data_IF_028644437143
#
_entry.id   IF_028644437143
#
_cell.length_a   1.000
_cell.length_b   1.000
_cell.length_c   1.000
_cell.angle_alpha   90.00
_cell.angle_beta   90.00
_cell.angle_gamma   90.00
#
_symmetry.space_group_name_H-M   'P 1'
#
loop_
_entity.id
_entity.type
_entity.pdbx_description
1 polymer ?
#
# COMPACT_ATOMS: atom_id res chain seq x y z
N UNK A 1 -15.72 -1.94 1.08
CA UNK A 1 -15.40 -2.69 0.33
C UNK A 1 -14.18 -2.64 -0.47
N UNK A 2 -13.18 -3.75 -0.65
CA UNK A 2 -12.03 -4.20 -1.28
C UNK A 2 -12.96 -4.79 -2.67
N UNK A 3 -13.03 -4.35 -3.81
CA UNK A 3 -13.45 -5.34 -5.21
C UNK A 3 -12.74 -6.60 -5.51
N UNK A 4 -13.73 -7.22 -5.87
CA UNK A 4 -13.27 -9.04 -5.45
C UNK A 4 -11.98 -9.07 -6.61
N UNK A 5 -11.39 -8.77 -7.85
CA UNK A 5 -10.73 -8.85 -8.11
C UNK A 5 -9.52 -8.60 -7.60
N UNK A 6 -9.29 -8.05 -6.47
CA UNK A 6 -8.12 -7.65 -5.52
C UNK A 6 -8.44 -8.14 -4.18
N UNK A 7 -9.04 -8.95 -4.06
CA UNK A 7 -9.82 -9.59 -2.93
C UNK A 7 -8.16 -10.81 -2.44
N UNK A 8 -7.66 -11.54 -2.99
CA UNK A 8 -7.02 -12.51 -3.44
C UNK A 8 -6.08 -11.82 -4.37
N UNK A 9 -4.71 -13.01 -3.75
CA UNK A 9 -3.77 -12.88 -4.67
C UNK A 9 -2.92 -13.80 -4.29
N UNK A 10 -2.33 -15.09 -5.37
CA UNK A 10 -1.03 -16.27 -4.97
C UNK A 10 0.24 -15.25 -4.26
N UNK A 11 0.86 -15.82 -3.70
CA UNK A 11 2.04 -15.25 -3.26
C UNK A 11 3.20 -16.18 -3.49
N UNK A 12 3.13 -17.39 -4.21
CA UNK A 12 4.06 -18.24 -4.12
C UNK A 12 3.58 -20.10 -4.00
N UNK A 13 4.18 -20.52 -4.07
CA UNK A 13 3.77 -21.76 -3.77
C UNK A 13 5.06 -23.29 -3.95
N UNK A 14 4.61 -24.36 -3.87
CA UNK A 14 5.85 -25.25 -3.93
C UNK A 14 4.82 -26.53 -5.15
N UNK A 15 5.22 -26.43 -5.93
CA UNK A 15 5.48 -27.15 -7.28
C UNK A 15 6.11 -28.48 -7.23
N UNK A 16 5.40 -29.90 -7.09
CA UNK A 16 6.05 -30.95 -6.48
C UNK A 16 5.44 -32.23 -8.36
N UNK A 17 6.29 -32.47 -8.79
CA UNK A 17 6.46 -33.30 -10.06
C UNK A 17 5.23 -34.78 -9.71
N UNK A 18 4.70 -34.99 -10.25
CA UNK A 18 3.40 -35.75 -9.91
C UNK A 18 2.62 -35.47 -8.90
N UNK A 19 2.63 -34.34 -8.18
CA UNK A 19 1.79 -33.95 -7.11
C UNK A 19 2.32 -34.42 -5.36
N UNK A 20 1.97 -33.98 -4.70
CA UNK A 20 0.89 -32.87 -4.07
C UNK A 20 1.53 -31.45 -4.60
N UNK A 21 0.80 -30.56 -5.56
CA UNK A 21 0.97 -28.93 -5.52
C UNK A 21 0.30 -28.03 -4.43
N UNK A 22 1.70 -27.36 -3.55
CA UNK A 22 0.72 -26.45 -2.65
C UNK A 22 0.82 -24.93 -3.11
N UNK A 23 -0.11 -24.34 -2.90
CA UNK A 23 -0.28 -22.84 -2.57
C UNK A 23 -0.69 -22.07 -1.87
N UNK A 24 -0.10 -20.60 -2.15
CA UNK A 24 -0.27 -19.47 -0.91
C UNK A 24 -1.08 -18.27 -1.23
N UNK A 25 -2.50 -18.07 -0.97
CA UNK A 25 -3.03 -17.45 -1.21
C UNK A 25 -3.41 -16.36 -0.32
N UNK A 26 -2.87 -15.23 -0.76
CA UNK A 26 -3.62 -14.04 0.36
C UNK A 26 -4.80 -13.43 0.52
N UNK A 27 -5.56 -14.05 1.72
CA UNK A 27 -7.16 -13.05 1.71
C UNK A 27 -6.80 -11.48 2.36
N UNK A 28 -6.47 -10.49 1.30
CA UNK A 28 -6.92 -9.21 1.87
C UNK A 28 -7.97 -8.61 2.44
N UNK A 29 -9.21 -9.08 2.41
CA UNK A 29 -10.30 -8.81 3.38
C UNK A 29 -9.93 -9.27 4.93
N UNK A 30 -9.45 -10.66 4.95
CA UNK A 30 -9.69 -10.49 6.35
C UNK A 30 -8.00 -10.82 6.54
N UNK A 31 -7.23 -10.06 5.89
CA UNK A 31 -5.99 -10.27 6.39
C UNK A 31 -4.80 -11.54 6.58
N UNK A 32 -5.09 -12.33 5.98
CA UNK A 32 -4.69 -13.69 6.90
C UNK A 32 -3.76 -14.65 4.73
N UNK A 33 -3.05 -15.54 5.01
CA UNK A 33 -2.61 -16.80 4.26
C UNK A 33 -3.79 -17.50 4.32
N UNK A 34 -4.11 -18.14 3.41
CA UNK A 34 -4.51 -19.82 3.29
C UNK A 34 -3.59 -20.54 2.22
N UNK A 35 -3.54 -21.45 2.71
CA UNK A 35 -2.82 -22.46 2.08
C UNK A 35 -3.95 -23.50 0.85
N UNK A 36 -3.51 -23.74 -0.06
CA UNK A 36 -4.67 -24.75 -1.08
C UNK A 36 -3.66 -25.44 -1.21
N UNK A 37 -3.35 -27.33 -0.92
CA UNK A 37 -2.86 -28.36 -1.50
C UNK A 37 -4.24 -29.07 -2.50
N UNK A 38 -3.38 -29.71 -3.68
CA UNK A 38 -4.14 -30.00 -4.59
C UNK A 38 -3.18 -31.64 -4.53
N UNK A 39 -4.26 -32.90 -4.91
CA UNK A 39 -3.95 -33.94 -4.98
C UNK A 39 -2.78 -34.50 -5.76
N UNK A 40 -2.65 -33.61 -6.80
CA UNK A 40 -2.34 -33.55 -8.03
C UNK A 40 -0.38 -32.20 -8.41
N UNK A 41 -0.26 -32.25 -9.84
CA UNK A 41 0.26 -31.70 -10.28
C UNK A 41 -0.46 -30.75 -10.20
N UNK A 42 0.07 -29.32 -10.29
CA UNK A 42 -1.16 -27.87 -10.52
C UNK A 42 -0.89 -26.78 -10.60
N UNK A 43 -0.02 -25.82 -11.59
CA UNK A 43 0.88 -25.04 -12.24
C UNK A 43 -0.15 -23.53 -12.41
N UNK A 44 -1.74 -23.74 -12.51
CA UNK A 44 -2.41 -22.64 -12.68
C UNK A 44 -2.73 -21.60 -11.76
N UNK A 45 -1.90 -20.68 -10.86
CA UNK A 45 -2.48 -20.23 -10.07
C UNK A 45 -3.52 -19.21 -9.99
N UNK A 46 -4.56 -18.82 -11.36
CA UNK A 46 -5.36 -18.45 -11.02
C UNK A 46 -6.55 -19.54 -10.65
N UNK A 47 -6.70 -20.76 -11.47
CA UNK A 47 -7.36 -22.10 -10.91
C UNK A 47 -7.41 -21.93 -9.61
N UNK A 48 -6.15 -21.91 -9.18
CA UNK A 48 -5.92 -22.22 -7.18
C UNK A 48 -6.63 -21.20 -6.26
N UNK A 49 -7.03 -19.96 -7.24
CA UNK A 49 -7.52 -18.83 -6.57
C UNK A 49 -8.94 -18.93 -6.54
N UNK A 50 -9.66 -19.35 -7.49
CA UNK A 50 -10.80 -20.01 -7.67
C UNK A 50 -11.62 -21.00 -7.25
N UNK A 51 -10.70 -22.11 -6.90
CA UNK A 51 -10.84 -23.34 -6.08
C UNK A 51 -10.77 -22.98 -4.63
N UNK A 52 -9.64 -21.95 -3.93
CA UNK A 52 -10.40 -21.26 -2.92
C UNK A 52 -11.53 -20.68 -2.48
N UNK A 53 -11.36 -19.55 -3.72
CA UNK A 53 -12.98 -18.93 -3.66
C UNK A 53 -14.03 -19.68 -2.87
N UNK A 54 -14.08 -20.69 -3.99
CA UNK A 54 -15.44 -21.69 -3.59
C UNK A 54 -15.61 -21.95 -2.67
N UNK A 55 -14.49 -21.98 -1.57
CA UNK A 55 -15.02 -22.60 -0.53
C UNK A 55 -14.93 -21.10 1.43
N UNK A 56 -14.41 -20.53 0.52
CA UNK A 56 -13.59 -19.43 1.74
C UNK A 56 -14.86 -18.90 2.74
N UNK A 57 -16.00 -18.84 2.18
CA UNK A 57 -17.13 -18.22 2.59
C UNK A 57 -18.01 -18.97 3.06
N UNK A 58 -17.62 -20.63 3.29
CA UNK A 58 -18.08 -21.44 3.89
C UNK A 58 -16.64 -22.11 5.19
N UNK A 59 -15.71 -21.82 4.76
CA UNK A 59 -14.68 -22.21 6.16
C UNK A 59 -14.70 -21.73 7.57
N UNK A 60 -14.31 -21.91 8.59
CA UNK A 60 -13.91 -21.08 9.75
C UNK A 60 -12.83 -20.23 9.48
N UNK A 61 -12.98 -18.58 10.15
CA UNK A 61 -11.98 -17.49 10.16
C UNK A 61 -10.72 -17.95 10.14
N UNK A 62 -10.68 -19.15 11.14
CA UNK A 62 -9.38 -20.04 11.77
C UNK A 62 -8.61 -20.47 10.53
N UNK A 63 -9.30 -21.32 9.90
CA UNK A 63 -9.00 -22.15 8.77
C UNK A 63 -7.33 -21.87 8.40
N UNK A 64 -6.52 -22.41 8.40
CA UNK A 64 -5.09 -21.65 7.22
C UNK A 64 -4.97 -22.79 6.45
N UNK A 65 -5.00 -23.96 6.51
CA UNK A 65 -5.37 -24.73 5.16
C UNK A 65 -6.03 -25.55 4.33
N UNK A 66 -6.55 -25.53 2.96
CA UNK A 66 -7.49 -26.84 2.51
C UNK A 66 -6.67 -27.34 1.81
N UNK A 67 -7.55 -29.05 1.61
CA UNK A 67 -6.65 -29.91 0.49
C UNK A 67 -7.88 -29.88 -0.61
N UNK A 68 -7.89 -29.94 -1.59
CA UNK A 68 -8.75 -29.95 -2.78
C UNK A 68 -9.01 -31.34 -3.84
N UNK A 69 -10.04 -31.58 -4.46
CA UNK A 69 -9.36 -32.43 -5.54
C UNK A 69 -9.18 -31.64 -6.92
N UNK A 70 -8.66 -32.30 -8.24
CA UNK A 70 -8.28 -31.63 -9.07
C UNK A 70 -9.60 -30.86 -9.72
N UNK A 71 -10.73 -31.41 -9.49
CA UNK A 71 -12.01 -30.52 -9.59
C UNK A 71 -12.35 -29.36 -9.18
N UNK A 72 -11.35 -29.02 -7.52
CA UNK A 72 -11.68 -28.08 -6.53
C UNK A 72 -12.51 -28.03 -5.55
N UNK A 73 -13.25 -29.66 -5.43
CA UNK A 73 -13.67 -30.15 -4.65
C UNK A 73 -13.00 -29.99 -3.29
N UNK A 74 -13.85 -29.41 -2.00
CA UNK A 74 -13.24 -29.69 -0.31
C UNK A 74 -12.88 -30.54 -0.10
N UNK A 75 -11.69 -31.84 0.20
CA UNK A 75 -11.58 -32.91 0.82
C UNK A 75 -11.10 -32.71 1.91
N UNK A 76 -10.81 -31.73 2.86
CA UNK A 76 -10.12 -31.62 3.79
C UNK A 76 -10.16 -29.95 4.04
N UNK A 77 -9.70 -29.33 5.77
CA UNK A 77 -9.55 -28.38 5.98
C UNK A 77 -9.08 -28.41 7.68
N UNK A 78 -7.77 -27.43 7.62
CA UNK A 78 -7.34 -27.67 8.94
C UNK A 78 -6.77 -26.05 9.53
N UNK A 79 -7.04 -25.69 10.53
CA UNK A 79 -6.92 -24.68 11.55
C UNK A 79 -5.27 -24.57 12.60
N UNK A 80 -4.41 -25.65 12.18
CA UNK A 80 -3.22 -25.68 12.85
C UNK A 80 -2.63 -24.64 12.04
N UNK A 81 -1.60 -24.12 13.76
CA UNK A 81 -0.53 -23.06 13.75
C UNK A 81 0.53 -23.38 12.19
N UNK A 82 0.80 -25.06 13.12
CA UNK A 82 2.14 -25.29 12.47
C UNK A 82 1.91 -25.52 10.63
N UNK A 83 0.87 -24.71 9.87
CA UNK A 83 0.42 -24.67 8.52
C UNK A 83 0.09 -23.02 8.62
N UNK A 84 0.13 -22.19 9.27
CA UNK A 84 -0.11 -20.94 8.84
C UNK A 84 1.09 -19.88 8.10
N UNK A 85 1.05 -20.07 7.23
CA UNK A 85 1.85 -19.70 6.35
C UNK A 85 2.10 -18.15 6.19
N UNK A 86 1.41 -17.60 6.92
CA UNK A 86 1.06 -15.65 6.75
C UNK A 86 2.32 -15.43 7.03
N UNK A 87 2.85 -14.74 6.14
CA UNK A 87 4.34 -13.93 6.29
C UNK A 87 3.93 -12.89 7.56
N UNK A 88 5.18 -12.56 8.43
CA UNK A 88 5.13 -11.52 9.27
C UNK A 88 6.38 -10.71 8.41
N UNK A 89 6.44 -9.65 7.93
CA UNK A 89 6.97 -9.00 7.97
C UNK A 89 8.20 -7.99 9.36
N UNK A 90 9.22 -7.73 8.45
CA UNK A 90 9.65 -6.75 10.04
C UNK A 90 9.37 -5.39 9.75
N UNK A 91 8.74 -4.34 11.15
CA UNK A 91 8.33 -3.16 11.16
C UNK A 91 9.73 -2.76 11.91
N UNK A 92 10.27 -1.49 11.54
CA UNK A 92 10.84 -0.85 12.20
C UNK A 92 10.98 -0.17 13.23
N UNK A 93 11.67 0.37 14.27
CA UNK A 93 11.33 0.79 15.51
C UNK A 93 11.06 2.41 15.64
N UNK A 94 10.28 2.53 16.01
CA UNK A 94 9.68 3.98 16.70
C UNK A 94 10.52 5.08 17.25
N UNK A 95 11.47 4.20 17.67
CA UNK A 95 12.78 5.12 18.75
C UNK A 95 13.93 5.69 17.76
N UNK A 96 13.68 4.89 16.43
CA UNK A 96 14.81 5.40 15.15
C UNK A 96 13.97 6.09 14.07
N UNK A 97 12.86 5.88 14.14
CA UNK A 97 11.76 6.94 13.39
C UNK A 97 11.80 7.95 13.97
N UNK A 98 11.74 8.29 15.46
CA UNK A 98 11.96 9.52 16.72
C UNK A 98 13.49 10.27 16.79
N UNK A 99 14.47 9.53 16.28
CA UNK A 99 15.69 9.58 16.09
C UNK A 99 16.25 10.57 14.71
N UNK A 100 15.31 10.51 13.65
CA UNK A 100 15.41 10.95 12.60
C UNK A 100 14.49 11.93 12.56
N UNK A 101 13.14 12.10 12.94
CA UNK A 101 12.05 12.88 12.84
C UNK A 101 12.54 14.19 13.14
N UNK A 102 11.67 14.97 12.72
CA UNK A 102 11.33 16.70 13.04
C UNK A 102 10.98 16.66 14.38
N UNK A 103 10.79 17.48 15.24
CA UNK A 103 10.40 18.38 16.33
C UNK A 103 9.35 18.72 16.54
N UNK A 104 8.38 18.98 15.87
CA UNK A 104 7.02 19.73 15.51
C UNK A 104 5.98 18.90 15.70
N UNK A 105 5.96 17.61 15.53
CA UNK A 105 4.64 16.94 15.36
C UNK A 105 4.19 16.14 16.75
N UNK A 106 2.96 15.57 16.72
CA UNK A 106 2.75 14.41 17.75
C UNK A 106 3.12 13.14 16.58
N UNK A 107 3.71 12.46 17.13
CA UNK A 107 4.22 11.14 16.15
C UNK A 107 3.48 9.86 16.96
N UNK A 108 1.96 10.20 17.34
CA UNK A 108 1.60 8.55 17.36
C UNK A 108 -0.27 8.51 17.66
N UNK A 109 -0.65 7.41 17.40
CA UNK A 109 -2.00 7.18 17.66
C UNK A 109 -1.92 5.67 17.98
N UNK A 110 -2.58 4.99 18.63
CA UNK A 110 -2.45 3.34 18.99
C UNK A 110 -3.51 2.72 18.16
N UNK A 111 -3.26 1.93 17.27
CA UNK A 111 -4.22 0.65 16.33
C UNK A 111 -5.36 0.38 17.17
N UNK A 112 -5.23 0.44 18.36
CA UNK A 112 -6.32 0.23 19.29
C UNK A 112 -7.20 0.91 19.51
N UNK A 113 -6.79 2.31 19.47
CA UNK A 113 -7.56 3.95 19.22
C UNK A 113 -8.76 3.55 18.08
N UNK A 114 -8.26 2.90 16.88
CA UNK A 114 -8.97 3.39 16.03
C UNK A 114 -9.74 1.93 15.25
N UNK A 115 -11.26 2.66 15.26
CA UNK A 115 -12.06 1.80 14.48
C UNK A 115 -12.66 2.03 13.25
N UNK A 116 -12.52 0.88 13.01
CA UNK A 116 -12.54 0.80 11.14
C UNK A 116 -14.15 0.89 10.90
N UNK A 117 -14.27 1.58 9.44
CA UNK A 117 -15.38 2.35 8.81
C UNK A 117 -15.78 1.68 7.57
N UNK A 118 -14.38 1.22 6.89
CA UNK A 118 -14.45 1.24 5.53
C UNK A 118 -12.86 0.08 4.78
N UNK A 119 -12.95 -0.34 3.81
CA UNK A 119 -12.30 -1.26 3.45
C UNK A 119 -11.95 -0.40 1.87
N UNK A 120 -11.07 0.67 1.73
CA UNK A 120 -10.72 0.84 0.23
C UNK A 120 -9.96 0.28 -0.29
N UNK A 121 -9.39 -1.14 -0.07
CA UNK A 121 -8.53 -1.93 -0.64
C UNK A 121 -7.06 -2.98 -0.37
N UNK A 122 -6.40 -3.10 -0.43
CA UNK A 122 -5.50 -4.40 -0.46
C UNK A 122 -4.66 -3.55 0.53
N UNK A 123 -4.63 -3.82 2.21
CA UNK A 123 -3.41 -3.44 3.06
C UNK A 123 -4.10 -1.82 2.76
N UNK A 124 -5.56 -1.37 2.94
CA UNK A 124 -6.10 0.23 2.97
C UNK A 124 -7.28 0.41 3.63
N UNK A 125 -7.80 0.64 4.84
CA UNK A 125 -8.71 1.38 5.42
C UNK A 125 -9.25 2.32 5.71
N UNK A 126 -10.40 2.64 5.71
CA UNK A 126 -11.06 3.85 6.28
C UNK A 126 -10.99 3.59 7.61
N UNK A 127 -10.63 4.68 8.62
CA UNK A 127 -10.79 4.74 10.07
C UNK A 127 -11.62 5.81 11.09
N UNK A 128 -12.02 5.39 12.18
CA UNK A 128 -12.18 6.59 12.76
C UNK A 128 -11.65 6.36 14.35
N UNK A 129 -11.09 7.93 14.91
CA UNK A 129 -10.15 8.08 16.00
C UNK A 129 -11.26 8.65 16.80
N UNK A 130 -11.02 8.47 18.29
CA UNK A 130 -11.95 9.62 19.60
C UNK A 130 -11.19 10.79 19.16
N UNK A 131 -12.36 11.78 19.85
CA UNK A 131 -11.62 12.91 19.91
C UNK A 131 -10.56 12.93 21.11
N UNK A 132 -9.38 14.02 20.95
CA UNK A 132 -8.00 14.15 21.65
C UNK A 132 -7.83 15.21 22.07
N UNK A 133 -8.90 16.01 23.06
CA UNK A 133 -9.56 16.92 23.56
C UNK A 133 -9.70 18.43 23.07
N UNK A 134 -10.04 18.30 21.78
CA UNK A 134 -10.00 19.15 20.90
C UNK A 134 -11.82 19.76 20.22
N UNK A 135 -12.06 18.28 20.08
CA UNK A 135 -12.94 18.02 18.81
C UNK A 135 -14.30 17.02 18.84
N UNK A 136 -14.54 16.70 17.64
CA UNK A 136 -15.31 15.68 17.53
C UNK A 136 -14.72 14.50 17.06
N UNK A 137 -15.00 13.16 16.81
CA UNK A 137 -14.02 12.12 16.00
C UNK A 137 -13.85 12.10 14.69
N UNK A 138 -12.76 12.07 14.67
CA UNK A 138 -11.99 12.17 13.19
C UNK A 138 -12.19 11.32 12.35
N UNK A 139 -12.25 10.90 11.29
CA UNK A 139 -12.44 10.29 10.04
C UNK A 139 -10.66 9.98 9.88
N UNK A 140 -9.74 9.29 9.15
CA UNK A 140 -8.78 8.78 8.73
C UNK A 140 -8.51 7.65 8.04
N UNK A 141 -7.62 7.71 6.57
CA UNK A 141 -7.20 6.51 6.70
C UNK A 141 -5.96 5.34 6.82
N UNK A 142 -5.90 4.48 6.89
CA UNK A 142 -5.14 3.71 7.52
C UNK A 142 -4.60 2.62 5.95
N UNK A 143 -3.77 2.79 5.51
CA UNK A 143 -3.12 1.81 4.62
C UNK A 143 -1.68 1.41 5.61
N UNK A 144 -1.45 0.00 4.78
CA UNK A 144 -0.40 -0.98 6.05
C UNK A 144 0.68 -1.44 5.23
N UNK A 145 1.04 -2.27 6.34
CA UNK A 145 2.39 -2.94 5.64
C UNK A 145 1.83 -4.92 6.17
N UNK A 146 1.78 -5.68 5.51
CA UNK A 146 1.54 -7.60 5.37
C UNK A 146 2.23 -7.93 4.54
N UNK A 147 3.87 -7.78 4.02
CA UNK A 147 4.65 -8.16 3.57
C UNK A 147 5.98 -7.46 3.27
N UNK A 148 7.18 -7.69 3.16
CA UNK A 148 8.27 -7.40 3.49
C UNK A 148 8.49 -6.88 2.41
N UNK A 149 8.07 -7.12 1.09
CA UNK A 149 8.40 -6.32 -0.58
C UNK A 149 7.89 -4.74 0.22
N UNK A 150 7.16 -4.87 0.51
CA UNK A 150 6.27 -2.97 0.60
C UNK A 150 6.75 -2.75 1.76
N UNK A 151 7.93 -3.13 3.00
CA UNK A 151 8.33 -2.34 4.25
C UNK A 151 9.48 -1.24 3.50
N UNK A 152 10.40 -0.86 2.39
CA UNK A 152 11.33 -0.33 2.15
C UNK A 152 10.25 1.06 1.91
N UNK A 153 9.66 0.63 0.17
CA UNK A 153 8.33 1.75 -0.09
C UNK A 153 7.95 1.90 1.08
N UNK A 154 7.24 1.66 1.71
CA UNK A 154 6.21 2.38 2.95
C UNK A 154 6.84 3.05 3.81
N UNK A 155 8.66 2.51 4.42
CA UNK A 155 9.41 3.27 5.25
C UNK A 155 9.63 4.68 4.38
N UNK A 156 10.30 4.61 3.14
CA UNK A 156 10.35 5.90 2.25
C UNK A 156 9.14 6.68 1.95
N UNK A 157 8.00 6.11 1.57
CA UNK A 157 6.30 7.08 1.74
C UNK A 157 6.72 7.76 3.02
N UNK A 158 6.70 7.26 4.32
CA UNK A 158 6.38 7.77 5.48
C UNK A 158 7.40 8.57 5.73
N UNK A 159 8.38 8.63 5.72
CA UNK A 159 9.46 9.38 5.87
C UNK A 159 9.59 10.59 5.06
N UNK A 160 9.29 10.85 3.72
CA UNK A 160 9.28 11.42 2.69
C UNK A 160 8.29 12.33 3.36
N UNK A 161 6.86 12.12 3.22
CA UNK A 161 5.65 12.30 3.17
C UNK A 161 5.71 13.24 5.00
N UNK A 162 6.58 12.81 5.77
CA UNK A 162 6.48 13.66 7.11
C UNK A 162 7.42 14.84 6.93
N UNK A 163 8.25 15.05 6.18
CA UNK A 163 9.41 15.22 5.62
C UNK A 163 9.37 17.04 4.82
N UNK A 164 7.62 16.49 3.77
CA UNK A 164 7.37 18.06 3.32
C UNK A 164 6.77 18.84 4.21
N UNK A 165 7.09 19.95 3.73
CA UNK A 165 6.85 21.14 4.30
C UNK A 165 5.24 21.56 4.06
N UNK A 166 4.58 22.52 4.83
CA UNK A 166 3.16 22.52 4.43
C UNK A 166 2.85 23.00 3.09
N UNK A 167 2.60 22.34 2.15
CA UNK A 167 2.36 22.66 0.79
C UNK A 167 1.06 22.82 0.53
N UNK A 168 0.20 23.81 -0.10
CA UNK A 168 -1.59 24.00 0.18
C UNK A 168 -2.11 22.89 -1.59
N UNK A 169 -0.60 22.59 -2.03
CA UNK A 169 -1.00 21.48 -3.23
C UNK A 169 -0.83 20.02 -3.34
N UNK A 170 0.10 19.28 -1.87
CA UNK A 170 0.06 18.34 -1.10
C UNK A 170 -0.71 18.06 -0.48
N UNK A 171 -1.47 17.15 0.23
CA UNK A 171 -2.35 16.29 1.05
C UNK A 171 -1.65 16.61 2.47
N UNK A 172 -2.01 17.24 3.43
CA UNK A 172 -1.17 17.38 4.78
C UNK A 172 -1.39 16.57 5.37
N UNK A 173 0.04 15.81 5.84
CA UNK A 173 0.92 14.91 6.87
C UNK A 173 -0.01 14.91 8.14
N UNK A 174 -1.48 14.55 8.44
CA UNK A 174 -2.35 14.36 9.75
C UNK A 174 -1.22 13.98 11.10
N UNK A 175 -0.88 13.08 11.20
CA UNK A 175 -0.30 11.88 11.98
C UNK A 175 0.54 10.88 11.42
N UNK A 176 1.62 10.58 12.49
CA UNK A 176 2.15 9.30 12.30
C UNK A 176 0.63 8.66 12.98
N UNK A 177 0.46 7.54 11.88
CA UNK A 177 -0.84 6.52 12.45
C UNK A 177 -0.38 5.30 13.18
N UNK A 178 0.05 5.08 14.28
CA UNK A 178 1.18 3.89 14.75
C UNK A 178 0.41 2.53 14.70
N UNK A 179 1.11 1.40 14.49
CA UNK A 179 1.07 0.27 15.20
C UNK A 179 2.14 -0.26 15.82
N UNK A 180 2.20 -1.04 16.83
CA UNK A 180 3.11 -1.25 17.96
C UNK A 180 3.55 -3.02 17.57
N UNK A 181 4.57 -2.90 17.00
CA UNK A 181 5.68 -4.02 16.84
C UNK A 181 6.52 -4.00 18.26
N UNK A 182 6.17 -4.64 19.02
CA UNK A 182 7.02 -5.00 20.45
C UNK A 182 6.89 -3.92 21.29
N UNK A 183 7.72 -2.87 21.40
CA UNK A 183 7.29 -1.47 21.91
C UNK A 183 7.46 -0.37 20.99
N UNK A 184 6.86 -0.31 19.55
CA UNK A 184 7.32 0.62 18.34
C UNK A 184 6.50 0.93 17.04
N UNK A 185 6.54 1.35 16.29
CA UNK A 185 5.09 2.05 15.86
C UNK A 185 4.95 3.12 14.54
N UNK A 186 4.63 2.75 13.83
CA UNK A 186 4.67 3.07 11.94
C UNK A 186 3.09 3.59 11.23
N UNK A 187 3.13 3.86 9.89
CA UNK A 187 1.98 5.17 9.25
C UNK A 187 1.44 5.39 7.36
N UNK A 188 0.12 6.01 7.62
CA UNK A 188 -0.68 5.79 6.02
C UNK A 188 -1.94 5.87 5.60
N UNK A 189 -2.18 7.57 4.81
CA UNK A 189 -3.21 7.71 3.60
C UNK A 189 -4.71 8.35 3.75
N UNK A 190 -5.33 8.57 2.46
CA UNK A 190 -6.96 8.37 2.49
C UNK A 190 -7.11 8.74 0.65
N UNK A 191 -8.55 8.87 0.00
CA UNK A 191 -9.21 9.66 -1.21
C UNK A 191 -10.53 10.48 -1.33
N UNK A 192 -11.20 10.74 -2.56
CA UNK A 192 -11.90 11.56 -2.89
C UNK A 192 -12.54 11.39 -4.12
N UNK A 193 -13.16 12.75 -5.04
CA UNK A 193 -14.08 12.16 -6.11
C UNK A 193 -14.03 13.97 -7.22
N UNK A 194 -14.60 13.53 -8.72
CA UNK A 194 -13.89 14.40 -9.69
C UNK A 194 -15.32 15.62 -10.19
N UNK A 195 -14.25 17.07 -10.59
CA UNK A 195 -14.53 17.68 -11.76
C UNK A 195 -13.22 17.68 -12.54
N UNK A 196 -12.98 18.53 -13.33
CA UNK A 196 -11.63 18.82 -14.00
C UNK A 196 -11.63 20.72 -14.38
N UNK A 197 -10.35 21.28 -13.24
CA UNK A 197 -10.42 23.21 -13.53
C UNK A 197 -9.24 23.49 -14.31
N UNK A 198 -8.62 24.62 -14.80
CA UNK A 198 -7.40 24.94 -14.89
C UNK A 198 -6.72 25.51 -14.04
N UNK A 199 -7.66 25.92 -12.79
CA UNK A 199 -6.54 26.20 -11.34
C UNK A 199 -5.78 24.23 -11.18
N UNK A 200 -6.62 23.77 -10.99
CA UNK A 200 -6.53 22.39 -10.61
C UNK A 200 -5.24 21.71 -11.55
N UNK A 201 -5.24 22.20 -12.95
CA UNK A 201 -3.99 22.20 -13.31
C UNK A 201 -2.97 22.80 -13.36
N UNK A 202 -2.99 23.55 -12.81
CA UNK A 202 -1.79 24.50 -12.32
C UNK A 202 -1.48 24.55 -11.19
N UNK A 203 -2.16 24.14 -9.93
CA UNK A 203 -1.56 23.50 -9.17
C UNK A 203 -0.80 22.24 -9.09
N UNK A 204 -1.29 21.02 -10.15
CA UNK A 204 -0.60 20.20 -10.77
C UNK A 204 0.94 20.95 -10.89
N UNK A 205 0.88 21.38 -12.07
CA UNK A 205 2.36 21.56 -12.18
C UNK A 205 3.25 22.38 -11.36
N UNK A 206 1.88 23.32 -10.30
CA UNK A 206 3.17 23.73 -9.25
C UNK A 206 3.92 22.58 -8.38
N UNK A 207 3.27 21.88 -7.24
CA UNK A 207 3.38 20.64 -6.81
C UNK A 207 4.64 19.90 -7.63
N UNK A 208 4.10 19.46 -8.82
CA UNK A 208 5.83 18.90 -9.60
C UNK A 208 6.77 19.38 -9.48
N UNK A 209 6.76 21.10 -9.77
CA UNK A 209 7.88 21.82 -10.09
C UNK A 209 8.47 22.27 -8.58
N UNK A 210 7.94 22.02 -7.43
CA UNK A 210 8.32 22.20 -6.13
C UNK A 210 9.01 20.33 -6.34
N UNK A 211 8.18 19.61 -6.08
CA UNK A 211 9.10 18.74 -6.06
C UNK A 211 10.25 18.36 -6.51
N UNK A 212 10.30 18.53 -8.08
CA UNK A 212 11.48 17.82 -8.40
C UNK A 212 12.78 19.14 -8.74
N UNK A 213 12.00 20.20 -8.73
CA UNK A 213 13.02 21.64 -8.98
C UNK A 213 13.22 22.07 -7.45
N UNK A 214 12.30 22.33 -6.42
CA UNK A 214 12.80 22.67 -5.11
C UNK A 214 13.19 21.64 -3.72
N UNK A 215 12.98 20.47 -3.53
CA UNK A 215 12.97 19.74 -3.03
C UNK A 215 13.43 18.51 -3.46
N UNK A 216 14.11 18.15 -4.66
CA UNK A 216 14.50 17.45 -5.38
C UNK A 216 14.39 15.80 -5.29
N UNK A 217 13.05 15.53 -5.23
CA UNK A 217 12.49 14.61 -5.24
C UNK A 217 11.51 14.44 -6.64
N UNK A 218 11.72 13.04 -6.92
CA UNK A 218 10.32 12.56 -7.97
C UNK A 218 9.30 11.74 -7.52
N UNK A 219 8.23 12.21 -7.82
CA UNK A 219 6.95 11.19 -7.39
C UNK A 219 7.09 9.88 -8.06
N UNK A 220 7.65 9.97 -9.44
CA UNK A 220 7.31 8.63 -10.09
C UNK A 220 5.82 7.62 -10.51
N UNK A 221 4.73 8.33 -10.11
CA UNK A 221 3.47 7.82 -10.39
C UNK A 221 2.21 8.86 -9.98
N UNK A 222 2.86 9.87 -10.79
CA UNK A 222 1.58 11.13 -11.03
C UNK A 222 0.32 10.63 -11.72
N UNK A 223 -0.56 10.29 -11.43
CA UNK A 223 -2.07 9.97 -12.17
C UNK A 223 -3.34 10.50 -11.60
N UNK A 224 -4.12 10.18 -12.58
CA UNK A 224 -5.44 10.66 -11.88
C UNK A 224 -6.13 10.09 -10.74
N UNK A 225 -5.81 9.23 -10.16
CA UNK A 225 -6.34 8.04 -8.80
C UNK A 225 -4.92 8.56 -7.39
N UNK A 226 -4.23 9.58 -8.06
CA UNK A 226 -3.16 9.99 -7.07
C UNK A 226 -3.39 11.72 -6.68
N UNK A 227 -4.72 12.29 -7.06
CA UNK A 227 -4.90 13.65 -6.84
C UNK A 227 -6.30 13.53 -6.47
N UNK A 228 -6.24 14.48 -4.90
CA UNK A 228 -7.65 14.76 -4.88
C UNK A 228 -8.27 16.01 -4.89
N UNK A 229 -9.30 16.52 -4.61
CA UNK A 229 -9.70 18.25 -4.59
C UNK A 229 -10.21 18.13 -2.74
N UNK A 230 -9.93 19.40 -2.50
CA UNK A 230 -10.19 20.01 -1.04
C UNK A 230 -11.46 20.96 -1.17
N UNK A 231 -12.28 19.84 -0.36
CA UNK A 231 -13.77 20.69 -0.63
C UNK A 231 -13.80 22.12 -0.47
N UNK A 232 -13.38 22.16 0.83
CA UNK A 232 -13.25 24.02 1.04
C UNK A 232 -12.21 24.80 0.83
N UNK A 233 -11.16 24.85 0.30
CA UNK A 233 -10.17 25.51 -0.09
C UNK A 233 -10.44 25.60 -1.84
N UNK A 234 -11.14 24.89 -2.64
CA UNK A 234 -11.15 24.27 -4.30
C UNK A 234 -9.43 24.03 -4.76
N UNK A 235 -9.09 23.99 -3.82
CA UNK A 235 -7.36 23.33 -4.28
C UNK A 235 -7.21 22.15 -4.43
N UNK A 236 -6.26 21.39 -5.42
CA UNK A 236 -6.32 20.22 -5.90
C UNK A 236 -4.56 19.62 -5.24
N UNK A 237 -4.83 18.25 -4.73
CA UNK A 237 -3.66 17.97 -3.78
C UNK A 237 -3.31 16.59 -4.47
N UNK A 238 -1.78 16.51 -4.39
CA UNK A 238 -1.28 15.73 -4.86
C UNK A 238 -0.97 14.32 -3.55
N UNK A 239 -0.77 13.00 -3.65
CA UNK A 239 -0.49 12.06 -2.58
C UNK A 239 0.02 10.58 -3.29
N UNK A 240 -0.33 9.96 -2.23
CA UNK A 240 0.56 8.26 -2.93
C UNK A 240 2.18 8.45 -3.23
N UNK A 241 2.75 9.24 -2.08
CA UNK A 241 4.25 8.25 -2.63
C UNK A 241 4.88 7.56 -2.28
N UNK A 242 4.13 6.34 -2.72
CA UNK A 242 4.81 5.22 -2.99
C UNK A 242 5.76 4.89 -3.28
N UNK A 243 6.08 5.59 -4.66
CA UNK A 243 6.87 5.23 -5.70
C UNK A 243 7.87 6.37 -5.70
N UNK A 244 7.99 7.32 -4.58
CA UNK A 244 8.68 8.70 -4.20
C UNK A 244 10.21 8.42 -4.32
N UNK A 245 11.06 8.79 -5.66
CA UNK A 245 12.92 9.01 -4.93
C UNK A 245 13.32 10.06 -5.01
N UNK A 246 14.51 10.27 -4.51
CA UNK A 246 15.88 11.13 -4.30
C UNK A 246 16.14 11.41 -5.72
N UNK A 247 15.92 12.78 -6.71
CA UNK A 247 16.57 12.26 -8.04
C UNK A 247 18.07 11.54 -7.96
N UNK A 248 19.09 11.35 -8.60
CA UNK A 248 19.78 10.33 -9.00
C UNK A 248 20.33 9.75 -8.03
N UNK A 249 19.66 8.91 -6.70
CA UNK A 249 19.55 8.04 -6.05
C UNK A 249 19.02 6.67 -7.17
N UNK A 250 19.26 5.62 -6.42
CA UNK A 250 19.15 4.06 -7.08
C UNK A 250 17.88 3.91 -7.14
N UNK A 251 16.64 4.42 -6.28
CA UNK A 251 15.58 4.34 -6.52
C UNK A 251 14.60 5.10 -7.61
N UNK A 252 15.10 5.82 -8.16
CA UNK A 252 14.73 6.71 -9.00
C UNK A 252 14.54 6.25 -10.48
N UNK A 253 13.87 5.28 -10.90
CA UNK A 253 13.73 4.61 -12.26
C UNK A 253 13.78 5.80 -13.45
N UNK A 254 14.78 6.19 -14.39
CA UNK A 254 14.95 6.80 -15.13
C UNK A 254 13.38 7.37 -16.48
N UNK A 255 12.74 5.77 -16.07
CA UNK A 255 10.82 5.79 -17.25
C UNK A 255 10.42 6.23 -16.68
N UNK A 256 10.00 6.21 -15.68
CA UNK A 256 8.98 6.96 -14.35
C UNK A 256 9.11 8.61 -14.55
N UNK A 257 9.46 9.74 -15.33
CA UNK A 257 9.47 10.81 -14.70
C UNK A 257 8.03 11.37 -15.09
N UNK A 258 8.62 12.68 -13.90
CA UNK A 258 6.81 12.74 -13.61
C UNK A 258 6.43 14.04 -14.67
N UNK A 259 7.30 14.66 -15.70
CA UNK A 259 6.82 15.25 -16.54
C UNK A 259 6.10 14.64 -17.61
N UNK A 260 6.40 13.06 -17.78
CA UNK A 260 5.97 12.15 -18.71
C UNK A 260 4.29 11.66 -17.53
N UNK A 261 4.71 11.48 -16.59
CA UNK A 261 3.27 11.09 -15.57
C UNK A 261 1.87 12.13 -15.51
N UNK A 262 2.19 13.68 -15.74
CA UNK A 262 1.75 15.03 -16.08
C UNK A 262 0.93 14.56 -17.03
N UNK A 263 2.00 14.87 -18.16
CA UNK A 263 1.47 14.34 -19.44
C UNK A 263 -0.40 13.80 -20.13
N UNK A 264 0.54 12.32 -19.20
CA UNK A 264 -0.83 11.04 -19.33
C UNK A 264 -1.86 11.18 -18.03
N UNK A 265 -1.78 12.00 -17.11
CA UNK A 265 -2.52 12.50 -16.53
C UNK A 265 -3.65 13.27 -16.96
N UNK A 266 -3.01 14.61 -17.38
CA UNK A 266 -3.81 15.51 -18.17
C UNK A 266 -5.05 15.36 -19.27
N UNK A 267 -4.10 14.13 -19.88
CA UNK A 267 -4.82 13.72 -20.99
C UNK A 267 -6.07 13.05 -20.28
N UNK A 268 -5.93 11.32 -19.53
CA UNK A 268 -6.27 10.85 -18.72
C UNK A 268 -7.75 11.23 -18.30
N UNK A 269 -7.54 12.62 -17.59
CA UNK A 269 -8.82 13.33 -16.41
C UNK A 269 -9.51 14.13 -18.27
N UNK A 270 -9.02 14.13 -19.50
CA UNK A 270 -9.92 14.92 -20.18
C UNK A 270 -10.43 13.90 -20.82
N UNK A 271 -9.61 12.94 -21.33
CA UNK A 271 -10.38 11.89 -22.12
C UNK A 271 -11.08 10.57 -21.81
N UNK A 272 -10.81 10.18 -20.75
CA UNK A 272 -11.25 9.26 -20.02
C UNK A 272 -10.34 7.77 -20.66
N UNK A 273 -9.11 8.12 -21.48
CA UNK A 273 -8.34 6.64 -21.74
C UNK A 273 -7.14 7.24 -21.15
N UNK A 274 -6.70 5.90 -20.63
CA UNK A 274 -5.80 5.57 -20.06
C UNK A 274 -5.05 4.50 -20.67
N UNK A 275 -5.01 4.03 -22.07
CA UNK A 275 -4.46 3.04 -22.95
C UNK A 275 -3.17 3.23 -22.86
N UNK A 276 -2.38 4.44 -22.61
CA UNK A 276 -1.10 4.89 -22.72
C UNK A 276 -0.61 4.75 -21.81
N UNK A 277 -1.22 4.49 -20.49
CA UNK A 277 -0.51 4.31 -19.21
C UNK A 277 -0.26 2.45 -18.97
N UNK A 278 -1.74 1.56 -19.24
CA UNK A 278 -1.48 0.59 -19.59
C UNK A 278 -0.14 -0.43 -20.32
N UNK A 279 0.64 0.42 -21.20
CA UNK A 279 1.74 -0.12 -21.43
C UNK A 279 2.61 -0.13 -20.22
N UNK A 280 3.85 -0.99 -20.18
CA UNK A 280 4.87 -0.98 -19.49
C UNK A 280 5.46 0.49 -19.04
N UNK A 281 6.28 0.77 -18.13
CA UNK A 281 6.80 2.34 -18.59
C UNK A 281 7.95 2.47 -18.53
N UNK A 282 8.84 1.94 -19.60
CA UNK A 282 10.02 1.55 -20.37
C UNK A 282 9.22 2.09 -21.84
N UNK A 283 8.20 1.23 -22.09
CA UNK A 283 7.53 1.79 -23.66
C UNK A 283 6.57 3.14 -23.81
N UNK A 284 6.16 3.20 -22.39
CA UNK A 284 5.14 4.98 -22.33
C UNK A 284 6.36 6.01 -22.88
N UNK A 285 5.53 6.42 -24.19
CA UNK A 285 6.14 7.64 -24.72
C UNK A 285 5.45 8.59 -24.55
N UNK A 286 5.74 9.95 -24.42
CA UNK A 286 4.57 11.37 -24.08
C UNK A 286 4.28 11.70 -25.49
N UNK A 287 5.44 11.63 -26.55
CA UNK A 287 5.11 12.24 -27.88
C UNK A 287 4.10 11.28 -28.73
N UNK A 288 3.12 10.10 -28.06
CA UNK A 288 2.45 9.63 -28.38
C UNK A 288 0.91 10.52 -27.84
N UNK A 289 0.69 11.25 -27.05
CA UNK A 289 -0.35 11.98 -26.72
C UNK A 289 -0.08 13.42 -27.37
N UNK A 290 1.27 14.00 -27.39
CA UNK A 290 1.31 15.04 -27.64
C UNK A 290 1.55 15.91 -29.11
N UNK A 291 1.76 14.37 -29.56
CA UNK A 291 1.53 14.84 -30.92
C UNK A 291 0.17 14.88 -31.69
N UNK A 292 -0.95 13.97 -31.18
CA UNK A 292 -2.37 14.38 -31.55
C UNK A 292 -2.79 16.28 -31.34
N UNK A 293 -3.12 15.91 -32.49
CA UNK A 293 -4.01 17.37 -33.06
C UNK A 293 -4.78 17.58 -32.39
N UNK A 294 -5.60 17.10 -32.02
CA UNK A 294 -6.98 17.56 -31.20
C UNK A 294 -6.88 16.01 -29.93
N UNK A 295 -7.50 16.25 -28.84
CA UNK A 295 -7.67 15.01 -27.77
C UNK A 295 -9.34 15.34 -27.54
N UNK A 296 -10.12 14.08 -27.96
CA UNK A 296 -11.27 13.73 -27.70
C UNK A 296 -12.06 14.13 -26.05
N UNK A 297 -12.60 15.15 -25.70
CA UNK A 297 -12.90 15.19 -24.50
C UNK A 297 -14.19 13.94 -24.14
N UNK A 298 -13.99 13.27 -23.30
CA UNK A 298 -15.29 12.09 -22.49
C UNK A 298 -16.80 13.09 -22.38
N UNK A 299 -17.53 12.61 -22.94
CA UNK A 299 -18.97 13.25 -22.61
C UNK A 299 -19.14 13.61 -20.87
N UNK A 300 -18.95 12.86 -20.43
CA UNK A 300 -18.62 12.98 -18.57
C UNK A 300 -17.61 13.90 -18.00
N UNK A 301 -17.09 14.87 -18.91
CA UNK A 301 -15.84 15.18 -17.98
C UNK A 301 -16.61 16.83 -17.85
N UNK A 302 -16.62 17.42 -17.03
CA UNK A 302 -16.72 18.84 -16.89
C UNK A 302 -15.52 19.64 -16.50
N UNK A 303 -15.43 20.73 -17.27
CA UNK A 303 -13.96 21.26 -17.91
C UNK A 303 -14.49 22.94 -17.74
N UNK A 304 -14.04 23.76 -16.86
CA UNK A 304 -14.12 25.59 -16.91
C UNK A 304 -14.05 25.99 -18.03
N UNK A 305 -12.63 25.40 -19.03
CA UNK A 305 -12.38 25.93 -20.16
C UNK A 305 -11.84 25.15 -20.89
N UNK A 306 -12.01 25.44 -22.16
CA UNK A 306 -11.54 25.02 -23.76
C UNK A 306 -10.50 23.73 -23.39
N UNK A 307 -10.23 22.73 -23.70
CA UNK A 307 -9.30 22.14 -24.03
C UNK A 307 -7.96 22.36 -24.53
N UNK A 308 -8.00 23.50 -25.56
CA UNK A 308 -6.88 24.22 -26.12
C UNK A 308 -6.04 24.85 -24.70
N UNK A 309 -6.90 25.49 -23.77
CA UNK A 309 -6.00 26.17 -22.63
C UNK A 309 -5.68 25.11 -21.59
N UNK A 310 -5.60 24.06 -21.24
CA UNK A 310 -5.42 23.11 -20.50
C UNK A 310 -4.23 22.78 -21.14
N UNK A 311 -4.13 22.00 -22.78
CA UNK A 311 -2.90 22.23 -23.75
C UNK A 311 -2.18 23.16 -23.82
N UNK A 312 -2.39 24.19 -23.70
CA UNK A 312 -1.26 25.66 -23.78
C UNK A 312 -0.84 25.38 -22.58
N UNK A 313 -1.45 25.42 -21.95
CA UNK A 313 -0.76 25.58 -20.04
C UNK A 313 0.32 24.33 -20.03
N UNK A 314 0.12 23.52 -19.85
CA UNK A 314 0.74 22.08 -19.81
C UNK A 314 1.92 22.26 -21.49
N UNK A 315 1.84 22.63 -22.37
CA UNK A 315 2.92 22.64 -23.42
C UNK A 315 3.77 23.60 -23.24
N UNK A 316 3.17 24.70 -22.70
CA UNK A 316 4.10 26.08 -21.84
C UNK A 316 5.12 25.43 -20.76
N UNK A 317 4.71 24.19 -19.91
CA UNK A 317 5.41 23.99 -18.99
C UNK A 317 5.95 22.72 -19.39
N UNK A 318 5.73 22.31 -20.10
CA UNK A 318 6.70 21.14 -20.99
C UNK A 318 7.94 22.07 -21.68
N UNK A 319 7.58 22.81 -22.24
CA UNK A 319 8.84 23.43 -22.68
C UNK A 319 9.26 24.35 -21.46
N UNK A 320 9.25 25.18 -20.76
CA UNK A 320 9.65 25.68 -19.61
C UNK A 320 10.60 24.88 -18.99
N UNK A 321 9.94 23.38 -18.90
CA UNK A 321 10.64 22.32 -18.20
C UNK A 321 12.03 21.70 -18.56
N UNK A 322 11.89 21.98 -20.54
CA UNK A 322 12.57 21.17 -21.33
C UNK A 322 13.89 22.23 -21.27
N UNK A 323 13.60 23.45 -21.50
CA UNK A 323 14.58 25.06 -21.82
C UNK A 323 15.16 25.77 -20.28
N UNK A 324 14.67 25.16 -18.92
CA UNK A 324 15.40 25.71 -17.96
C UNK A 324 16.19 24.96 -17.00
N UNK A 325 16.62 24.83 -15.66
CA UNK A 325 17.45 24.18 -14.74
C UNK A 325 16.92 22.41 -14.91
N UNK A 326 17.85 21.36 -14.95
CA UNK A 326 17.30 20.30 -14.81
C UNK A 326 18.11 19.80 -13.83
N UNK A 327 17.39 19.29 -12.58
CA UNK A 327 18.24 18.42 -11.77
C UNK A 327 18.18 17.18 -11.97
N UNK A 328 19.87 17.18 -11.62
CA UNK A 328 20.53 15.58 -11.62
C UNK A 328 20.86 14.50 -10.68
N UNK A 329 20.76 15.89 -9.34
CA UNK A 329 21.05 15.63 -7.87
C UNK A 329 20.06 15.82 -6.81
N UNK A 330 19.72 14.95 -6.20
CA UNK A 330 18.87 16.35 -5.03
C UNK A 330 19.42 16.64 -4.22
N UNK A 331 20.56 16.86 -4.28
CA UNK A 331 21.12 18.08 -3.18
C UNK A 331 21.15 19.25 -4.12
N UNK A 332 21.22 19.47 -5.34
CA UNK A 332 21.40 20.69 -6.30
C UNK A 332 20.08 21.53 -6.01
N UNK A 333 19.00 20.72 -5.32
CA UNK A 333 17.91 21.45 -5.20
C UNK A 333 17.85 22.57 -4.29
N UNK A 334 17.05 23.79 -3.74
CA UNK A 334 17.34 24.99 -2.60
C UNK A 334 17.03 24.57 -1.43
N UNK A 335 15.86 23.68 -1.10
CA UNK A 335 15.22 22.88 0.38
C UNK A 335 15.48 21.51 -0.15
N UNK A 336 16.41 20.70 -0.39
CA UNK A 336 16.64 19.04 -0.70
C UNK A 336 16.30 18.64 0.15
N UNK A 337 15.24 17.45 0.59
CA UNK A 337 14.44 16.64 1.44
C UNK A 337 15.71 15.48 1.30
N UNK A 338 16.00 15.04 2.39
CA UNK A 338 17.23 13.93 2.32
C UNK A 338 16.41 13.16 3.55
N UNK A 339 16.29 11.82 3.54
CA UNK A 339 15.33 10.91 4.42
C UNK A 339 16.51 9.64 4.95
N UNK A 340 16.64 9.10 6.06
CA UNK A 340 17.21 7.76 6.46
C UNK A 340 16.36 6.75 5.43
N UNK A 341 17.41 5.78 5.43
CA UNK A 341 17.45 4.41 4.76
C UNK A 341 16.45 3.68 5.77
N UNK A 342 15.52 2.37 5.92
CA UNK A 342 15.26 1.39 6.05
C UNK A 342 16.39 1.25 7.30
N UNK A 343 15.90 0.85 8.62
CA UNK A 343 17.02 0.40 9.49
C UNK A 343 16.89 -1.05 9.17
N UNK A 344 18.49 -1.76 9.50
CA UNK A 344 18.73 -2.88 9.58
C UNK A 344 17.67 -3.52 10.10
N UNK A 345 17.87 -4.97 9.92
CA UNK A 345 17.00 -5.79 10.65
C UNK A 345 17.62 -6.27 11.86
N UNK A 346 17.18 -7.19 13.34
CA UNK A 346 17.44 -7.61 14.14
C UNK A 346 18.04 -8.89 13.33
N UNK A 347 19.48 -9.18 13.46
CA UNK A 347 19.79 -10.48 13.03
C UNK A 347 19.20 -11.78 14.15
N UNK A 348 18.35 -12.53 14.00
CA UNK A 348 17.94 -13.66 14.49
C UNK A 348 18.88 -14.77 14.33
N UNK A 349 19.37 -15.62 15.24
CA UNK A 349 19.72 -16.80 15.22
C UNK A 349 18.86 -17.79 15.86
N UNK A 350 19.12 -19.25 15.70
CA UNK A 350 17.87 -20.35 16.10
C UNK A 350 18.89 -21.66 15.56
N UNK A 351 18.58 -22.58 16.64
CA UNK A 351 19.17 -23.87 16.09
C UNK A 351 18.30 -24.53 15.47
N UNK A 352 18.96 -25.43 14.14
CA UNK A 352 17.67 -26.27 12.83
C UNK A 352 18.81 -27.73 13.44
N UNK A 353 17.56 -28.58 12.10
CA UNK A 353 18.70 -29.55 12.35
C UNK A 353 19.43 -29.66 10.44
N UNK A 354 20.51 -30.25 10.01
CA UNK A 354 20.87 -30.95 9.05
C UNK A 354 20.19 -31.39 8.71
N UNK A 355 20.75 -31.58 7.12
CA UNK A 355 20.31 -32.95 6.66
C UNK A 355 20.51 -34.40 7.20
N UNK A 356 21.60 -34.63 8.06
CA UNK A 356 21.85 -35.37 9.03
C UNK A 356 21.74 -35.62 10.64
N UNK A 357 20.54 -34.81 10.46
CA UNK A 357 20.18 -34.58 11.95
C UNK A 357 20.85 -34.29 12.69
N UNK A 358 22.34 -33.60 12.36
CA UNK A 358 22.36 -32.17 13.92
C UNK A 358 22.18 -31.56 13.64
N UNK A 359 22.19 -30.82 15.12
CA UNK A 359 22.43 -29.23 15.37
C UNK A 359 23.02 -28.18 14.47
N UNK A 360 22.58 -27.32 14.08
CA UNK A 360 23.55 -26.25 13.92
C UNK A 360 23.03 -25.00 14.26
N UNK A 361 23.55 -23.88 13.96
CA UNK A 361 22.68 -22.70 14.48
C UNK A 361 22.62 -22.09 13.57
N UNK A 362 21.89 -21.46 13.18
CA UNK A 362 21.56 -20.25 11.77
C UNK A 362 21.28 -19.34 12.33
N UNK A 363 21.78 -18.57 11.29
CA UNK A 363 22.13 -16.63 11.51
C UNK A 363 21.22 -16.51 10.10
N UNK A 364 20.01 -15.87 10.47
CA UNK A 364 19.15 -14.68 9.55
C UNK A 364 18.76 -13.49 9.79
N UNK A 365 18.79 -12.24 8.47
CA UNK A 365 18.54 -11.45 8.61
C UNK A 365 16.91 -11.37 8.90
N UNK A 366 16.45 -10.68 9.80
CA UNK A 366 14.60 -10.66 10.30
C UNK A 366 14.05 -10.22 9.16
N UNK A 367 14.03 -9.89 8.16
CA UNK A 367 13.20 -9.26 7.21
C UNK A 367 11.78 -9.81 7.08
N UNK A 368 11.90 -10.61 7.29
CA UNK A 368 10.47 -11.35 7.60
C UNK A 368 10.74 -12.95 8.23
N UNK A 369 9.35 -13.63 8.51
CA UNK A 369 9.12 -14.68 9.28
C UNK A 369 7.67 -15.56 8.81
N UNK A 370 7.73 -16.70 8.80
CA UNK A 370 6.17 -17.50 8.83
C UNK A 370 5.76 -17.53 10.08
N UNK A 371 4.21 -16.79 10.36
CA UNK A 371 3.54 -17.41 11.63
C UNK A 371 3.86 -19.06 12.44
N UNK A 372 3.84 -19.88 11.43
CA UNK A 372 4.14 -21.09 11.69
C UNK A 372 5.99 -21.38 12.42
N UNK A 373 6.21 -20.70 11.81
CA UNK A 373 8.15 -20.52 11.82
C UNK A 373 8.27 -19.90 13.90
N UNK A 374 7.61 -18.55 13.42
CA UNK A 374 7.44 -17.91 14.83
C UNK A 374 7.37 -18.46 16.07
N UNK A 375 5.61 -19.19 15.64
CA UNK A 375 5.17 -19.71 17.17
C UNK A 375 5.99 -20.78 17.48
N UNK A 376 6.52 -21.65 16.88
CA UNK A 376 7.63 -22.70 16.84
C UNK A 376 8.83 -22.40 17.80
N UNK A 377 9.07 -20.92 17.22
CA UNK A 377 10.10 -20.67 17.80
C UNK A 377 10.12 -19.86 19.41
N UNK A 378 8.64 -19.64 19.52
CA UNK A 378 8.15 -18.86 20.48
C UNK A 378 8.53 -17.31 20.43
N UNK A 379 8.30 -16.92 19.16
CA UNK A 379 9.03 -15.72 19.08
C UNK A 379 7.61 -14.81 18.89
N UNK A 380 7.58 -13.42 19.20
CA UNK A 380 6.56 -12.76 19.32
C UNK A 380 5.86 -11.72 18.14
N UNK A 381 5.03 -11.82 17.43
CA UNK A 381 4.47 -11.05 16.00
C UNK A 381 2.98 -10.58 16.49
N UNK A 382 2.65 -9.47 15.21
CA UNK A 382 1.87 -9.03 14.98
C UNK A 382 0.67 -9.57 14.77
N UNK A 383 -0.48 -10.14 15.09
CA UNK A 383 -1.86 -10.77 14.27
C UNK A 383 -2.50 -9.38 13.98
N UNK A 384 -2.44 -9.30 12.23
CA UNK A 384 -3.31 -8.36 11.79
C UNK A 384 -4.81 -8.91 11.83
N UNK A 385 -5.43 -10.31 11.51
CA UNK A 385 -6.40 -11.18 10.92
C UNK A 385 -7.75 -10.09 11.39
N UNK A 386 -8.56 -10.34 10.77
CA UNK A 386 -10.16 -9.68 11.28
C UNK A 386 -11.48 -10.41 10.25
N UNK A 387 -12.34 -10.28 11.01
CA UNK A 387 -13.45 -11.30 10.19
C UNK A 387 -13.67 -10.47 9.19
N UNK A 388 -14.51 -11.20 8.29
CA UNK A 388 -14.69 -10.64 6.42
C UNK A 388 -15.82 -9.51 6.70
N UNK A 389 -15.40 -8.90 5.83
CA UNK A 389 -16.23 -7.12 5.34
C UNK A 389 -17.99 -7.51 5.42
N UNK A 390 -18.87 -7.30 6.25
CA UNK A 390 -20.40 -7.31 6.15
C UNK A 390 -20.58 -8.71 7.43
N UNK A 391 -19.62 -9.54 8.06
CA UNK A 391 -20.32 -10.34 8.87
C UNK A 391 -20.90 -9.56 10.48
N UNK A 392 -20.17 -8.56 10.70
CA UNK A 392 -20.69 -7.89 11.96
C UNK A 392 -21.78 -7.11 12.03
N UNK A 393 -22.72 -7.35 13.45
CA UNK A 393 -23.78 -6.74 13.63
C UNK A 393 -23.64 -5.03 13.58
N UNK A 394 -25.02 -4.67 13.27
CA UNK A 394 -24.48 -3.01 13.58
C UNK A 394 -24.08 -2.24 14.68
N UNK A 395 -24.57 -2.94 15.92
CA UNK A 395 -23.85 -2.27 17.16
C UNK A 395 -22.41 -2.62 17.36
N UNK A 396 -22.01 -3.63 16.29
CA UNK A 396 -20.54 -3.82 17.00
C UNK A 396 -19.29 -2.60 16.59
N UNK A 397 -17.97 -2.95 17.10
CA UNK A 397 -17.73 -2.10 16.55
C UNK A 397 -16.18 -2.48 16.44
N UNK A 398 -15.73 -2.76 15.38
CA UNK A 398 -14.24 -3.54 14.91
C UNK A 398 -13.15 -2.41 15.00
N UNK A 399 -12.25 -2.68 15.77
CA UNK A 399 -10.90 -2.07 15.80
C UNK A 399 -9.85 -2.30 14.50
N UNK A 400 -9.15 -1.21 14.52
CA UNK A 400 -7.76 -1.62 12.84
C UNK A 400 -7.41 -3.25 13.35
N UNK A 401 -7.38 -3.23 15.01
CA UNK A 401 -6.78 -4.65 15.74
C UNK A 401 -7.23 -5.64 14.85
N UNK A 402 -8.52 -5.84 14.35
CA UNK A 402 -9.22 -7.04 14.11
C UNK A 402 -10.25 -7.40 15.16
N UNK A 403 -10.19 -6.63 16.33
CA UNK A 403 -10.75 -6.83 17.70
C UNK A 403 -12.27 -6.86 17.26
N UNK A 404 -13.62 -6.83 17.65
CA UNK A 404 -14.43 -7.01 17.84
C UNK A 404 -14.90 -6.15 19.63
N UNK A 405 -15.44 -5.25 19.50
CA UNK A 405 -15.92 -4.57 20.64
C UNK A 405 -18.04 -4.47 20.79
N UNK A 406 -18.82 -5.10 21.52
CA UNK A 406 -19.55 -5.43 21.24
C UNK A 406 -20.54 -6.48 20.26
N UNK A 407 -21.42 -7.06 20.42
CA UNK A 407 -22.09 -7.72 19.25
C UNK A 407 -22.00 -9.24 20.46
N UNK A 408 -22.38 -10.47 19.75
CA UNK A 408 -22.56 -11.61 20.79
C UNK A 408 -20.67 -12.33 20.50
N UNK A 409 -20.88 -13.07 21.97
CA UNK A 409 -19.13 -13.85 22.19
C UNK A 409 -18.97 -15.18 21.20
N UNK A 410 -18.15 -14.23 20.49
CA UNK A 410 -17.19 -15.38 19.68
C UNK A 410 -16.27 -15.51 20.77
N UNK A 411 -16.51 -17.20 21.00
CA UNK A 411 -16.05 -17.46 22.30
C UNK A 411 -15.05 -18.33 22.77
N UNK A 412 -13.89 -17.35 23.38
CA UNK A 412 -12.61 -17.37 24.07
C UNK A 412 -11.82 -18.57 23.50
N UNK A 413 -10.84 -18.29 22.77
CA UNK A 413 -9.85 -19.47 22.62
C UNK A 413 -9.31 -20.38 23.79
N UNK A 414 -9.66 -21.94 23.69
CA UNK A 414 -9.74 -22.71 24.88
C UNK A 414 -7.61 -22.70 25.16
N UNK A 415 -7.46 -21.87 26.69
CA UNK A 415 -6.19 -21.95 27.46
C UNK A 415 -6.17 -23.28 27.67
N UNK A 416 -5.12 -23.88 26.50
CA UNK A 416 -4.01 -24.77 27.18
C UNK A 416 -2.64 -24.49 26.74
#
# INVERSE_FOLDING_TARGET
MIPDKWKWSVIGGSLMPNGPSNWRIVDWDQRRTVAITTAGEQEDEDLMKEFLIRHINTLSPDVREVSVSATGDLLSDSNDVERDYTNIPYYPPFQALLATAPSNHKYSISRSDMREKDRLGPMVDLVSRPAFGDGSPKLLVFKYYLHEQFTEARWAEMNLWMRLPANRHIVPFDRVVSDRLGDEDVVVGFTTKKQFKLSWLRHLLSAVDDLNLKYGIVHQDIAPRNLLVDCDTDDLLLFDFNYSARIGEGDAGPARNDIKGTIFTVYELITRDDSFRQKPFWEQNSADVKSMKEWAKHPDVELDHPISMFRQTLDSWVKKRREGQQITHYREAPEHIDWPKTPETPVRRYTAKDGQGSEVVRTVPGWSTQVCFAHKMGWPYLNWQRPREGILDKDSVLLATGTVIGGPEMAPPSRR
#
